data_IF_645833727308
#
_entry.id   IF_645833727308
#
_cell.length_a   1.000
_cell.length_b   1.000
_cell.length_c   1.000
_cell.angle_alpha   90.00
_cell.angle_beta   90.00
_cell.angle_gamma   90.00
#
_symmetry.space_group_name_H-M   'P 1'
#
loop_
_entity.id
_entity.type
_entity.pdbx_description
1 polymer ?
#
# COMPACT_ATOMS: atom_id res chain seq x y z
N UNK A 1 0.30 -9.34 14.67
CA UNK A 1 0.84 -10.69 14.33
C UNK A 1 1.73 -10.87 15.60
N UNK A 2 2.94 -10.36 15.68
CA UNK A 2 4.12 -10.83 16.93
C UNK A 2 2.93 -11.19 18.29
N UNK A 3 2.39 -10.41 19.08
CA UNK A 3 1.44 -10.07 20.15
C UNK A 3 0.60 -11.50 20.27
N UNK A 4 -0.03 -11.30 19.12
CA UNK A 4 -1.56 -12.14 18.92
C UNK A 4 -0.70 -13.65 19.09
N UNK A 5 0.46 -13.67 18.14
CA UNK A 5 0.43 -15.18 17.94
C UNK A 5 1.34 -15.58 19.38
N UNK A 6 2.22 -14.56 20.14
CA UNK A 6 3.13 -15.67 21.33
C UNK A 6 1.66 -15.71 22.70
N UNK A 7 0.53 -15.18 22.54
CA UNK A 7 -0.67 -15.39 23.01
C UNK A 7 -1.75 -16.26 22.82
N UNK A 8 -1.97 -16.86 21.48
CA UNK A 8 -2.62 -17.54 21.24
C UNK A 8 -2.24 -19.19 20.72
N UNK A 9 -1.00 -18.98 20.17
CA UNK A 9 -0.29 -19.53 19.30
C UNK A 9 -0.78 -20.16 17.85
N UNK A 10 -1.38 -18.71 17.23
CA UNK A 10 -2.35 -18.36 16.17
C UNK A 10 -1.62 -16.84 15.32
N UNK A 11 -1.35 -17.71 14.06
CA UNK A 11 -0.82 -16.73 13.17
C UNK A 11 -1.89 -16.03 12.09
N UNK A 12 -2.16 -14.61 12.66
CA UNK A 12 -3.10 -13.70 11.68
C UNK A 12 -3.00 -13.90 10.58
N UNK A 13 -4.06 -13.85 9.32
CA UNK A 13 -3.83 -13.62 8.32
C UNK A 13 -3.29 -12.57 7.90
N UNK A 14 -1.95 -12.85 6.91
CA UNK A 14 -1.22 -11.04 6.41
C UNK A 14 -2.50 -9.98 5.69
N UNK A 15 -2.56 -9.10 5.76
CA UNK A 15 -3.29 -7.93 5.51
C UNK A 15 -3.16 -7.96 4.28
N UNK A 16 -4.40 -7.65 3.42
CA UNK A 16 -4.47 -7.49 2.02
C UNK A 16 -4.17 -6.58 1.66
N UNK A 17 -3.70 -6.20 0.08
CA UNK A 17 -3.09 -5.33 -0.65
C UNK A 17 -3.63 -3.89 -0.16
N UNK A 18 -5.56 -3.78 -0.32
CA UNK A 18 -6.54 -2.58 0.12
C UNK A 18 -5.75 -1.94 1.65
N UNK A 19 -5.79 -3.14 2.86
CA UNK A 19 -5.16 -2.53 4.00
C UNK A 19 -4.27 -2.22 3.89
N UNK A 20 -3.13 -2.80 3.43
CA UNK A 20 -1.48 -2.40 3.13
C UNK A 20 -1.72 -1.00 2.53
N UNK A 21 -2.16 -0.50 1.91
CA UNK A 21 -2.21 0.63 1.42
C UNK A 21 -3.16 1.35 2.69
N UNK A 22 -4.23 1.12 2.71
CA UNK A 22 -4.62 1.81 4.18
C UNK A 22 -3.99 2.57 4.92
N UNK A 23 -3.12 1.26 5.56
CA UNK A 23 -2.42 1.82 6.52
C UNK A 23 -0.65 2.76 5.74
N UNK A 24 -0.76 2.34 4.45
CA UNK A 24 0.47 3.86 4.10
C UNK A 24 0.23 5.16 3.90
N UNK A 25 -1.57 5.19 3.33
CA UNK A 25 -2.16 6.52 3.41
C UNK A 25 -2.37 7.03 4.90
N UNK A 26 -2.72 6.64 5.95
CA UNK A 26 -2.32 6.41 7.39
C UNK A 26 -1.07 7.29 8.46
N UNK A 27 -0.21 6.42 7.37
CA UNK A 27 1.21 6.88 7.64
C UNK A 27 1.74 8.17 7.36
N UNK A 28 1.59 8.28 5.81
CA UNK A 28 1.36 9.41 5.07
C UNK A 28 1.06 10.80 5.81
N UNK A 29 -0.52 10.69 6.34
CA UNK A 29 -1.35 11.77 7.19
C UNK A 29 -0.87 11.75 8.37
N UNK A 30 0.03 11.03 8.93
CA UNK A 30 0.62 10.80 10.93
C UNK A 30 1.46 12.07 10.14
N UNK A 31 2.54 11.69 9.37
CA UNK A 31 3.90 12.43 8.97
C UNK A 31 3.56 14.05 8.43
N UNK A 32 2.63 14.26 7.66
CA UNK A 32 2.00 15.85 7.54
C UNK A 32 1.35 15.89 8.32
N UNK A 33 0.87 15.81 9.64
CA UNK A 33 -0.31 15.54 10.45
C UNK A 33 1.28 16.95 11.07
N UNK A 34 2.69 15.81 11.68
CA UNK A 34 3.85 15.83 12.25
C UNK A 34 4.68 17.03 11.61
N UNK A 35 4.68 17.01 10.23
CA UNK A 35 6.41 17.60 9.85
C UNK A 35 5.81 18.81 8.42
N UNK A 36 4.51 18.73 8.18
CA UNK A 36 3.77 19.56 6.83
C UNK A 36 4.28 19.10 5.69
N UNK A 37 3.35 18.77 4.67
CA UNK A 37 2.49 18.30 4.22
C UNK A 37 4.20 17.70 2.55
N UNK A 38 4.96 18.92 2.42
CA UNK A 38 6.00 19.16 2.21
C UNK A 38 7.28 17.49 2.21
N UNK A 39 7.38 18.07 3.60
CA UNK A 39 8.07 17.23 4.41
C UNK A 39 7.91 15.64 4.18
N UNK A 40 6.40 15.42 4.65
CA UNK A 40 5.87 13.83 4.64
C UNK A 40 5.93 13.73 2.88
N UNK A 41 5.97 14.30 2.04
CA UNK A 41 5.79 13.78 0.51
C UNK A 41 7.08 12.94 0.07
N UNK A 42 8.51 14.05 0.87
CA UNK A 42 9.82 13.60 0.51
C UNK A 42 10.06 12.16 1.03
N UNK A 43 9.86 12.15 2.59
CA UNK A 43 9.83 11.42 3.72
C UNK A 43 9.18 9.73 2.99
N UNK A 44 7.65 10.12 2.79
CA UNK A 44 7.10 9.10 2.53
C UNK A 44 7.65 8.16 1.50
N UNK A 45 8.18 8.78 0.66
CA UNK A 45 8.85 8.00 -1.07
C UNK A 45 9.73 7.02 -0.85
N UNK A 46 10.73 7.41 0.90
CA UNK A 46 11.57 5.78 1.03
C UNK A 46 11.43 5.00 2.24
N UNK A 47 9.81 5.24 1.99
CA UNK A 47 8.81 4.16 3.28
C UNK A 47 7.57 3.64 2.29
N UNK A 48 7.46 4.28 1.05
CA UNK A 48 6.48 3.42 0.09
C UNK A 48 6.87 1.77 -0.24
N UNK A 49 7.87 1.82 -0.62
CA UNK A 49 8.61 0.56 -0.77
C UNK A 49 7.92 -0.48 0.67
N UNK A 50 8.39 -0.21 1.05
CA UNK A 50 7.60 -1.19 2.40
C UNK A 50 6.50 -1.65 2.15
N UNK A 51 5.18 -0.83 2.25
CA UNK A 51 4.12 -1.22 1.57
C UNK A 51 3.98 -2.12 0.68
N UNK A 52 4.24 -1.48 -0.25
CA UNK A 52 4.47 -2.10 -1.81
C UNK A 52 5.69 -3.19 -2.25
N UNK A 53 5.75 -3.64 -0.91
CA UNK A 53 6.75 -4.75 -1.43
C UNK A 53 6.05 -6.75 -1.24
N UNK A 54 6.44 -7.48 -2.09
CA UNK A 54 5.49 -8.25 -2.11
C UNK A 54 4.50 -8.48 -3.09
N UNK A 55 4.08 -6.96 -3.91
CA UNK A 55 2.52 -7.24 -4.31
C UNK A 55 3.10 -7.20 -6.01
N UNK A 56 2.55 -7.49 -6.66
CA UNK A 56 2.52 -8.36 -8.15
C UNK A 56 2.55 -6.34 -8.62
N UNK A 57 3.00 -5.90 -9.78
CA UNK A 57 3.22 -4.72 -10.29
C UNK A 57 3.57 -3.66 -9.83
N UNK A 58 4.08 -3.46 -8.86
CA UNK A 58 3.80 -2.29 -7.82
C UNK A 58 5.02 -1.33 -8.24
N UNK A 59 6.17 -1.82 -8.98
CA UNK A 59 7.11 -1.19 -9.41
C UNK A 59 6.71 0.04 -9.99
N UNK A 60 5.35 -0.25 -10.95
CA UNK A 60 5.06 1.61 -11.37
C UNK A 60 5.11 2.34 -10.62
N UNK A 61 4.14 1.60 -9.53
CA UNK A 61 3.37 2.62 -8.57
C UNK A 61 4.91 3.20 -7.53
N UNK A 62 5.62 2.21 -7.73
CA UNK A 62 6.64 2.89 -6.50
C UNK A 62 7.57 4.39 -7.06
N UNK A 63 7.97 3.90 -8.62
CA UNK A 63 8.45 5.01 -9.22
C UNK A 63 8.09 6.43 -9.30
N UNK A 64 6.61 5.97 -9.69
CA UNK A 64 5.91 7.33 -10.09
C UNK A 64 5.44 8.03 -8.47
N UNK A 65 5.44 7.04 -7.27
CA UNK A 65 5.44 7.80 -5.84
C UNK A 65 6.91 8.25 -5.71
N UNK A 66 7.73 8.06 -6.17
CA UNK A 66 9.70 9.20 -5.52
C UNK A 66 9.12 10.15 -6.38
N UNK A 67 8.60 10.01 -7.62
CA UNK A 67 8.89 11.22 -8.05
C UNK A 67 7.35 11.80 -7.69
N UNK A 68 6.09 12.15 -7.37
CA UNK A 68 5.20 12.76 -6.87
C UNK A 68 5.68 13.69 -5.59
N UNK A 69 5.32 15.22 -5.83
CA UNK A 69 5.72 16.31 -5.61
C UNK A 69 4.66 16.87 -4.55
N UNK A 70 3.28 16.23 -4.06
CA UNK A 70 2.78 16.69 -3.05
C UNK A 70 2.28 15.43 -2.86
N UNK A 71 1.20 15.39 -1.27
CA UNK A 71 0.78 14.51 -0.50
C UNK A 71 -0.58 13.72 -1.45
N UNK A 72 -1.81 14.56 -1.99
CA UNK A 72 -2.67 14.40 -2.74
C UNK A 72 -2.16 13.10 -3.91
N UNK A 73 -1.28 13.54 -4.75
CA UNK A 73 -0.88 12.62 -5.84
C UNK A 73 -0.16 11.44 -5.10
N UNK A 74 0.24 11.60 -4.15
CA UNK A 74 0.77 9.94 -3.83
C UNK A 74 -0.42 8.82 -3.00
N UNK A 75 -1.62 10.23 -2.38
CA UNK A 75 -2.91 9.07 -1.88
C UNK A 75 -3.58 8.54 -3.27
N UNK A 76 -3.36 9.31 -4.49
CA UNK A 76 -3.88 9.14 -5.99
C UNK A 76 -3.18 8.10 -6.44
N UNK A 77 -1.74 7.94 -6.42
CA UNK A 77 -1.56 6.84 -7.16
C UNK A 77 -1.36 5.40 -5.93
N UNK A 78 -1.64 5.48 -5.18
CA UNK A 78 -2.00 4.61 -3.84
C UNK A 78 -3.57 4.14 -4.15
N UNK A 79 -4.61 4.45 -4.39
CA UNK A 79 -5.83 4.17 -4.49
C UNK A 79 -5.83 3.92 -5.80
N UNK A 80 -5.67 4.00 -6.91
CA UNK A 80 -5.01 3.61 -8.50
C UNK A 80 -4.29 2.32 -8.19
N UNK A 81 -3.60 2.26 -7.54
CA UNK A 81 -2.63 0.91 -7.74
C UNK A 81 -3.77 -0.41 -6.76
N UNK A 82 -4.73 0.33 -5.93
CA UNK A 82 -5.05 -0.56 -5.15
C UNK A 82 -6.52 -1.09 -5.91
N UNK A 83 -7.06 -0.22 -6.94
CA UNK A 83 -8.23 -0.31 -8.04
C UNK A 83 -7.41 -1.42 -8.94
N UNK A 84 -6.27 -1.15 -9.53
CA UNK A 84 -6.22 -1.97 -10.34
C UNK A 84 -5.75 -3.16 -10.50
N UNK A 85 -4.99 -3.30 -8.71
CA UNK A 85 -4.86 -4.89 -8.40
C UNK A 85 -6.14 -5.93 -8.44
N UNK A 86 -7.06 -4.59 -7.43
CA UNK A 86 -8.44 -5.68 -7.44
C UNK A 86 -8.88 -6.27 -8.53
N UNK A 87 -8.78 -5.24 -9.97
CA UNK A 87 -9.41 -5.82 -10.98
C UNK A 87 -8.56 -6.89 -11.65
N UNK A 88 -7.10 -6.86 -11.05
CA UNK A 88 -6.26 -8.24 -11.93
C UNK A 88 -6.69 -9.60 -11.38
N UNK A 89 -7.19 -9.19 -9.86
CA UNK A 89 -7.37 -10.66 -9.08
C UNK A 89 -8.61 -10.91 -9.49
N UNK A 90 -9.71 -10.41 -9.74
CA UNK A 90 -11.11 -10.23 -10.23
C UNK A 90 -10.81 -11.27 -11.52
N UNK A 91 -10.29 -10.64 -12.46
CA UNK A 91 -10.10 -10.97 -13.97
C UNK A 91 -9.21 -12.78 -13.99
N UNK A 92 -8.46 -13.10 -13.07
CA UNK A 92 -7.74 -13.92 -12.36
C UNK A 92 -8.86 -14.66 -12.06
N UNK A 93 -9.45 -14.73 -11.08
CA UNK A 93 -11.03 -15.59 -10.36
C UNK A 93 -11.68 -15.94 -11.71
N UNK A 94 -12.12 -14.93 -12.68
CA UNK A 94 -13.14 -15.32 -13.99
C UNK A 94 -12.58 -16.46 -14.52
N UNK A 95 -10.90 -15.95 -14.68
CA UNK A 95 -10.10 -16.92 -15.62
C UNK A 95 -10.44 -18.38 -14.95
N UNK A 96 -9.81 -18.78 -13.58
CA UNK A 96 -9.88 -19.76 -13.34
C UNK A 96 -11.60 -20.50 -12.66
N UNK A 97 -12.17 -19.74 -12.87
CA UNK A 97 -13.68 -20.19 -12.87
C UNK A 97 -14.26 -20.97 -14.23
N UNK A 98 -13.60 -20.38 -15.51
CA UNK A 98 -14.11 -21.23 -16.78
C UNK A 98 -13.24 -22.51 -17.38
N UNK A 99 -12.07 -22.88 -16.30
CA UNK A 99 -11.39 -24.33 -16.77
C UNK A 99 -12.37 -25.24 -15.72
#
# INVERSE_FOLDING_TARGET
>A
QTVHYLETGELLPENTVPEKIEIAKLHLQRLANLKGEVVATKEFRKLAGYYLKGVPRASKTKVAINEAENLQTVEALLDQFVVEHLEREERQKQRLAEI
#
